data_IF_673769988575
#
_entry.id   IF_673769988575
#
_cell.length_a   1.000
_cell.length_b   1.000
_cell.length_c   1.000
_cell.angle_alpha   90.00
_cell.angle_beta   90.00
_cell.angle_gamma   90.00
#
_symmetry.space_group_name_H-M   'P 1'
#
loop_
_entity.id
_entity.type
_entity.pdbx_description
1 polymer ?
#
# COMPACT_ATOMS: atom_id res chain seq x y z
N UNK A 1 -9.20 6.14 -21.60
CA UNK A 1 -9.40 5.16 -20.86
C UNK A 1 -7.45 5.21 -20.71
N UNK A 2 -6.63 5.38 -19.95
CA UNK A 2 -5.12 5.11 -20.13
C UNK A 2 -4.61 4.12 -20.02
N UNK A 3 -3.50 3.25 -20.43
CA UNK A 3 -3.12 2.38 -19.80
C UNK A 3 -3.02 2.36 -18.53
N UNK A 4 -3.21 2.71 -17.25
CA UNK A 4 -2.90 2.88 -15.72
C UNK A 4 -4.59 2.00 -15.71
N UNK A 5 -5.43 2.89 -16.02
CA UNK A 5 -6.90 2.64 -15.95
C UNK A 5 -7.42 1.23 -16.40
N UNK A 6 -6.83 1.00 -18.00
CA UNK A 6 -7.50 -0.35 -18.31
C UNK A 6 -6.58 -1.62 -17.52
N UNK A 7 -5.38 -1.80 -16.97
CA UNK A 7 -5.16 -1.88 -16.09
C UNK A 7 -5.37 -2.79 -14.69
N UNK A 8 -5.53 -1.33 -14.12
CA UNK A 8 -6.35 -1.19 -13.07
C UNK A 8 -7.91 -2.03 -12.96
N UNK A 9 -8.48 -1.76 -13.89
CA UNK A 9 -9.96 -2.52 -14.34
C UNK A 9 -9.52 -4.33 -14.18
N UNK A 10 -8.37 -4.69 -15.16
CA UNK A 10 -8.16 -6.30 -15.37
C UNK A 10 -7.95 -6.69 -13.68
N UNK A 11 -7.22 -5.74 -12.86
CA UNK A 11 -6.88 -5.73 -11.79
C UNK A 11 -7.79 -6.29 -11.18
N UNK A 12 -9.06 -5.59 -10.68
CA UNK A 12 -10.13 -5.79 -10.11
C UNK A 12 -11.32 -6.60 -10.91
N UNK A 13 -11.45 -6.72 -11.59
CA UNK A 13 -11.93 -8.08 -12.48
C UNK A 13 -11.22 -9.46 -12.06
N UNK A 14 -9.72 -9.74 -12.12
CA UNK A 14 -9.12 -11.09 -11.40
C UNK A 14 -9.34 -10.79 -9.92
N UNK A 15 -9.32 -10.14 -8.71
CA UNK A 15 -10.04 -9.86 -7.43
C UNK A 15 -11.51 -10.48 -7.05
N UNK A 16 -12.22 -9.73 -8.08
CA UNK A 16 -13.64 -10.42 -8.10
C UNK A 16 -13.89 -12.02 -8.74
N UNK A 17 -13.15 -12.15 -9.48
CA UNK A 17 -13.39 -13.58 -9.87
C UNK A 17 -11.99 -14.42 -9.71
N UNK A 18 -11.83 -14.57 -8.31
CA UNK A 18 -10.65 -15.38 -8.52
C UNK A 18 -11.17 -16.82 -8.24
N UNK A 19 -12.51 -17.44 -7.75
CA UNK A 19 -12.73 -18.52 -7.79
C UNK A 19 -12.76 -18.88 -8.90
N UNK A 20 -12.72 -18.00 -9.96
CA UNK A 20 -13.32 -19.16 -11.55
C UNK A 20 -12.12 -19.35 -12.49
N UNK A 21 -11.69 -20.61 -13.34
CA UNK A 21 -10.85 -20.38 -14.46
C UNK A 21 -10.95 -18.89 -14.98
N UNK A 22 -9.67 -18.31 -15.22
CA UNK A 22 -9.49 -16.88 -15.62
C UNK A 22 -8.45 -17.18 -16.78
N UNK A 23 -9.47 -16.72 -18.15
CA UNK A 23 -9.02 -16.63 -19.26
C UNK A 23 -8.03 -15.26 -19.38
N UNK A 24 -6.67 -15.64 -20.22
CA UNK A 24 -5.79 -14.63 -20.26
C UNK A 24 -6.43 -13.61 -21.39
N UNK A 25 -7.29 -14.42 -22.49
CA UNK A 25 -7.12 -13.52 -23.88
C UNK A 25 -8.29 -13.01 -23.03
N UNK A 26 -9.20 -13.05 -22.46
CA UNK A 26 -10.27 -12.65 -22.10
C UNK A 26 -10.02 -11.34 -21.30
N UNK A 27 -8.64 -11.08 -20.58
CA UNK A 27 -8.21 -10.25 -20.11
C UNK A 27 -7.39 -8.95 -20.90
N UNK A 28 -7.01 -10.09 -21.98
CA UNK A 28 -6.48 -8.66 -23.13
C UNK A 28 -7.22 -8.16 -24.08
N UNK A 29 -8.23 -8.97 -24.12
CA UNK A 29 -9.68 -8.24 -24.95
C UNK A 29 -10.32 -7.00 -23.87
N UNK A 30 -10.61 -7.52 -22.69
CA UNK A 30 -10.98 -6.34 -21.72
C UNK A 30 -9.74 -4.90 -21.65
N UNK A 31 -8.78 -5.26 -21.62
CA UNK A 31 -8.18 -3.97 -21.82
C UNK A 31 -7.91 -3.52 -22.95
N UNK A 32 -8.55 -4.24 -24.02
CA UNK A 32 -8.24 -3.19 -25.12
C UNK A 32 -6.94 -3.68 -26.27
N UNK A 33 -5.96 -4.96 -25.64
CA UNK A 33 -5.40 -5.28 -26.06
C UNK A 33 -4.74 -6.68 -27.14
N UNK A 34 -4.02 -7.05 -27.67
CA UNK A 34 -3.68 -8.12 -27.94
C UNK A 34 -3.21 -8.84 -27.09
N UNK A 35 -2.93 -10.86 -26.87
CA UNK A 35 -1.90 -11.27 -25.38
C UNK A 35 -1.12 -10.94 -24.79
N UNK A 36 -0.52 -10.74 -26.41
CA UNK A 36 1.51 -10.23 -26.41
C UNK A 36 1.63 -9.04 -25.79
N UNK A 37 0.48 -8.00 -26.34
CA UNK A 37 1.22 -6.62 -25.94
C UNK A 37 0.47 -6.50 -24.69
N UNK A 38 -0.90 -6.89 -24.40
CA UNK A 38 -1.42 -7.03 -22.76
C UNK A 38 -0.35 -8.17 -21.89
N UNK A 39 0.28 -8.59 -21.86
CA UNK A 39 1.05 -9.37 -21.35
C UNK A 39 2.45 -8.39 -21.19
N UNK A 40 3.20 -8.05 -21.66
CA UNK A 40 3.95 -6.66 -21.44
C UNK A 40 3.75 -5.70 -21.23
N UNK A 41 2.40 -4.99 -21.15
CA UNK A 41 2.43 -4.00 -20.61
C UNK A 41 1.77 -4.04 -19.13
N UNK A 42 0.62 -5.14 -18.67
CA UNK A 42 0.68 -5.77 -17.79
C UNK A 42 1.60 -5.67 -16.67
N UNK A 43 2.73 -7.12 -17.09
CA UNK A 43 3.97 -7.08 -16.79
C UNK A 43 4.77 -5.95 -16.06
N UNK A 44 4.78 -4.81 -17.33
CA UNK A 44 5.41 -3.69 -16.94
C UNK A 44 4.72 -2.47 -15.65
N UNK A 45 3.88 -2.62 -15.66
CA UNK A 45 2.37 -2.11 -14.79
C UNK A 45 2.51 -2.69 -13.57
N UNK A 46 2.40 -4.34 -13.41
CA UNK A 46 2.00 -4.90 -12.37
C UNK A 46 3.12 -5.76 -11.83
N UNK A 47 4.31 -4.83 -11.80
CA UNK A 47 5.73 -5.85 -11.73
C UNK A 47 6.03 -7.76 -11.68
N UNK A 48 4.73 -8.43 -12.31
CA UNK A 48 4.68 -10.00 -12.77
C UNK A 48 4.24 -10.04 -14.09
N UNK A 49 4.23 -11.38 -14.42
CA UNK A 49 3.14 -11.78 -15.47
C UNK A 49 1.95 -12.37 -14.69
N UNK A 50 0.28 -11.98 -15.76
CA UNK A 50 -0.69 -12.17 -15.24
C UNK A 50 -0.75 -12.96 -14.10
N UNK A 51 -0.22 -14.62 -15.20
CA UNK A 51 -0.50 -16.33 -14.15
C UNK A 51 0.52 -15.98 -12.92
N UNK A 52 1.09 -15.67 -12.73
CA UNK A 52 2.09 -15.57 -11.44
C UNK A 52 1.09 -14.62 -10.32
N UNK A 53 0.54 -13.34 -10.55
CA UNK A 53 -0.23 -12.67 -10.87
C UNK A 53 -1.40 -13.34 -9.55
N UNK A 54 -1.73 -14.27 -10.48
CA UNK A 54 -3.50 -14.59 -10.50
C UNK A 54 -3.28 -15.53 -9.21
N UNK A 55 -2.17 -16.39 -9.39
CA UNK A 55 -1.49 -17.52 -8.36
C UNK A 55 -1.29 -16.51 -7.09
N UNK A 56 -0.26 -15.82 -7.44
CA UNK A 56 0.25 -14.94 -5.82
C UNK A 56 -1.08 -14.99 -5.19
N UNK A 57 -2.09 -13.71 -5.84
CA UNK A 57 -3.67 -13.14 -5.07
C UNK A 57 -4.59 -14.88 -4.58
N UNK A 58 -4.39 -15.64 -5.20
CA UNK A 58 -5.17 -16.95 -4.20
C UNK A 58 -4.59 -17.44 -3.07
N UNK A 59 -3.35 -17.90 -3.75
CA UNK A 59 -2.04 -17.70 -2.02
C UNK A 59 -2.24 -16.90 -0.96
N UNK A 60 -2.51 -15.70 -1.27
CA UNK A 60 -2.66 -14.22 -0.50
C UNK A 60 -3.48 -14.72 0.37
N UNK A 61 -4.50 -14.90 -0.72
CA UNK A 61 -6.09 -14.74 -0.13
C UNK A 61 -6.33 -16.53 0.58
N UNK A 62 -5.88 -17.38 0.43
CA UNK A 62 -5.52 -18.74 1.19
C UNK A 62 -5.38 -18.44 2.67
N UNK A 63 -4.00 -17.76 2.65
CA UNK A 63 -3.38 -17.41 4.13
C UNK A 63 -4.28 -16.98 4.60
N UNK A 64 -4.69 -16.08 4.31
CA UNK A 64 -5.65 -15.14 5.17
C UNK A 64 -6.98 -15.87 5.76
N UNK A 65 -7.18 -16.66 5.01
CA UNK A 65 -8.50 -17.62 5.03
C UNK A 65 -7.94 -18.36 6.35
N UNK A 66 -6.66 -19.21 6.38
CA UNK A 66 -5.87 -20.23 7.24
C UNK A 66 -5.89 -18.96 8.57
N UNK A 67 -5.66 -17.56 8.54
CA UNK A 67 -5.13 -16.50 9.66
C UNK A 67 -6.26 -16.42 10.42
N UNK A 68 -7.82 -16.48 9.51
CA UNK A 68 -9.32 -15.79 9.95
C UNK A 68 -9.59 -17.04 10.81
N UNK A 69 -9.39 -18.15 10.76
CA UNK A 69 -9.24 -19.65 11.29
C UNK A 69 -10.47 -20.12 10.71
N UNK A 70 -10.00 -20.61 9.26
CA UNK A 70 -10.96 -21.02 8.22
C UNK A 70 -10.55 -22.66 8.55
N UNK A 71 -11.54 -23.92 8.87
CA UNK A 71 -10.90 -24.89 9.07
C UNK A 71 -10.74 -26.28 8.53
N UNK A 72 -10.81 -26.14 6.72
CA UNK A 72 -11.50 -26.64 6.00
C UNK A 72 -10.05 -26.46 4.97
N UNK A 73 -8.88 -27.18 5.21
CA UNK A 73 -7.76 -27.21 4.11
C UNK A 73 -7.90 -27.33 2.50
N UNK A 74 -8.94 -28.46 2.93
CA UNK A 74 -9.22 -28.94 1.31
C UNK A 74 -9.61 -27.99 0.36
N UNK A 75 -10.88 -27.34 1.40
CA UNK A 75 -11.98 -26.65 0.35
C UNK A 75 -10.80 -25.09 0.41
N UNK A 76 -9.98 -24.66 1.02
CA UNK A 76 -9.07 -23.61 0.62
C UNK A 76 -8.28 -24.19 -0.89
N UNK A 77 -7.84 -25.27 -0.57
CA UNK A 77 -7.16 -26.15 -1.38
C UNK A 77 -7.81 -25.19 -3.13
N UNK A 78 -9.08 -26.34 -3.45
CA UNK A 78 -9.89 -26.29 -4.73
C UNK A 78 -9.91 -25.19 -5.00
N UNK A 79 -10.47 -24.13 -4.32
CA UNK A 79 -11.16 -22.81 -4.43
C UNK A 79 -9.76 -21.92 -4.52
N UNK A 80 -8.74 -22.01 -4.21
CA UNK A 80 -7.21 -21.34 -4.67
C UNK A 80 -6.57 -22.11 -6.26
N UNK A 81 -7.61 -23.00 -6.92
CA UNK A 81 -7.18 -23.64 -8.03
C UNK A 81 -6.18 -24.44 -8.21
N UNK A 82 -6.14 -25.39 -7.07
CA UNK A 82 -5.08 -26.47 -6.85
C UNK A 82 -6.18 -27.49 -7.10
N UNK A 83 -6.01 -28.48 -7.78
CA UNK A 83 -6.07 -30.17 -7.85
C UNK A 83 -6.36 -30.89 -7.32
N UNK A 84 -5.57 -30.68 -5.93
CA UNK A 84 -5.28 -31.45 -5.01
C UNK A 84 -4.73 -30.36 -3.91
N UNK A 85 -5.16 -31.27 -2.87
CA UNK A 85 -4.84 -30.39 -0.96
C UNK A 85 -3.38 -30.74 -1.12
N UNK A 86 -2.44 -31.43 -1.52
CA UNK A 86 -1.29 -32.17 -1.27
C UNK A 86 -0.57 -30.78 -2.56
N UNK A 87 -1.09 -30.71 -3.85
CA UNK A 87 -0.20 -29.67 -4.51
C UNK A 87 -0.65 -28.14 -3.88
N UNK A 88 -1.73 -28.09 -3.26
CA UNK A 88 -1.65 -26.81 -2.52
C UNK A 88 -0.58 -26.88 -1.15
N UNK A 89 -0.80 -27.85 0.02
CA UNK A 89 0.17 -27.99 0.60
C UNK A 89 1.98 -27.89 0.40
N UNK A 90 2.08 -28.27 -0.63
CA UNK A 90 3.38 -27.72 -1.26
C UNK A 90 3.55 -26.65 -1.21
N UNK A 91 2.56 -26.08 -2.58
CA UNK A 91 3.38 -24.35 -2.93
C UNK A 91 3.27 -23.53 -1.68
N UNK A 92 2.18 -24.29 -0.71
CA UNK A 92 1.70 -23.37 0.55
C UNK A 92 2.96 -23.15 1.43
N UNK A 93 3.74 -24.49 1.51
CA UNK A 93 4.74 -24.17 2.21
C UNK A 93 5.92 -24.11 1.01
N UNK A 94 6.43 -24.06 0.12
CA UNK A 94 7.40 -22.73 -0.38
C UNK A 94 7.00 -21.97 -0.67
N UNK A 95 6.06 -21.46 -0.47
CA UNK A 95 5.42 -19.90 -0.41
C UNK A 95 6.28 -19.24 1.26
N UNK A 96 5.32 -20.19 1.76
CA UNK A 96 5.46 -19.67 3.37
C UNK A 96 6.59 -20.35 4.40
N UNK A 97 7.24 -20.92 3.80
CA UNK A 97 7.91 -22.02 4.73
C UNK A 97 7.40 -22.73 5.40
N UNK A 98 6.41 -22.99 5.85
CA UNK A 98 5.50 -23.71 6.85
C UNK A 98 4.20 -24.26 5.93
N UNK A 99 3.83 -25.31 6.56
CA UNK A 99 2.61 -26.05 5.55
C UNK A 99 1.13 -25.43 6.30
N UNK A 100 0.26 -25.46 5.59
CA UNK A 100 -1.11 -24.91 5.82
C UNK A 100 -1.68 -25.55 7.40
N UNK A 101 -1.57 -26.26 7.42
CA UNK A 101 -1.86 -27.02 9.34
C UNK A 101 -0.88 -25.97 10.31
N UNK A 102 0.76 -25.76 9.75
CA UNK A 102 0.96 -25.26 10.84
C UNK A 102 1.09 -24.13 10.91
N UNK A 103 0.88 -23.04 9.63
CA UNK A 103 0.03 -21.52 9.64
C UNK A 103 -0.70 -21.52 10.61
N UNK A 104 -1.75 -22.44 10.49
CA UNK A 104 -3.28 -22.38 10.74
C UNK A 104 -2.71 -22.18 12.96
N UNK A 105 -1.94 -22.90 12.98
CA UNK A 105 -1.75 -23.06 14.57
C UNK A 105 -0.99 -21.55 14.96
N UNK A 106 -0.20 -21.01 14.08
CA UNK A 106 0.68 -20.39 14.61
C UNK A 106 0.09 -18.70 15.20
N UNK A 107 0.83 -18.12 16.41
CA UNK A 107 0.08 -16.84 16.48
C UNK A 107 -0.83 -15.79 15.50
N UNK A 108 -1.96 -15.41 15.38
CA UNK A 108 -2.11 -14.10 14.63
C UNK A 108 -0.80 -12.95 13.78
N UNK A 109 -0.33 -12.54 14.94
CA UNK A 109 1.10 -11.46 15.01
C UNK A 109 2.00 -12.43 13.43
N UNK A 110 2.42 -13.23 14.27
CA UNK A 110 3.87 -14.27 13.36
C UNK A 110 2.65 -14.84 12.25
N UNK A 111 1.44 -15.06 11.67
CA UNK A 111 0.63 -15.31 10.74
C UNK A 111 1.24 -14.56 9.65
N UNK A 112 0.22 -13.25 10.20
CA UNK A 112 0.33 -11.97 9.71
C UNK A 112 1.45 -11.57 8.99
N UNK A 113 3.03 -11.54 9.98
CA UNK A 113 4.07 -11.14 9.55
C UNK A 113 4.36 -11.99 8.35
N UNK A 114 4.67 -13.39 8.31
CA UNK A 114 4.68 -14.22 7.51
C UNK A 114 4.04 -14.17 5.69
N UNK A 115 2.66 -13.52 5.92
CA UNK A 115 2.01 -13.05 4.77
C UNK A 115 2.34 -11.95 4.57
N UNK A 116 2.65 -10.83 5.38
CA UNK A 116 3.16 -9.36 4.91
C UNK A 116 5.16 -9.73 4.18
N UNK A 117 5.79 -10.88 4.74
CA UNK A 117 7.25 -10.93 4.32
C UNK A 117 7.07 -11.55 2.96
N UNK A 118 5.75 -12.49 2.21
CA UNK A 118 6.08 -13.18 1.78
C UNK A 118 5.78 -12.21 0.39
N UNK A 119 4.52 -11.52 0.14
CA UNK A 119 3.73 -10.45 -0.79
C UNK A 119 4.31 -9.23 -0.74
N UNK A 120 4.88 -8.87 0.31
CA UNK A 120 5.20 -7.25 0.23
C UNK A 120 6.81 -6.85 0.93
N UNK A 121 7.25 -7.69 0.90
CA UNK A 121 9.01 -7.70 1.11
C UNK A 121 9.96 -8.59 0.10
N UNK A 122 9.03 -9.55 -0.37
CA UNK A 122 10.11 -11.20 -1.55
C UNK A 122 9.79 -10.41 -3.02
N UNK A 123 9.11 -9.68 -3.39
CA UNK A 123 9.47 -8.70 -4.84
C UNK A 123 10.43 -8.80 -5.16
N UNK A 124 11.17 -8.87 -6.36
CA UNK A 124 12.34 -8.55 -7.10
C UNK A 124 11.85 -6.54 -6.83
N UNK A 125 13.04 -6.16 -6.70
CA UNK A 125 12.92 -4.15 -6.93
C UNK A 125 12.29 -3.63 -4.96
N UNK A 126 12.30 -4.46 -3.94
CA UNK A 126 12.00 -3.97 -2.95
C UNK A 126 12.75 -2.73 -2.21
N UNK A 127 12.12 -1.90 -1.55
CA UNK A 127 12.23 -0.40 -1.44
C UNK A 127 11.71 -0.35 -0.04
N UNK A 128 10.70 -1.22 0.68
CA UNK A 128 10.18 -1.12 1.94
C UNK A 128 10.40 -2.00 3.04
N UNK A 129 11.57 -1.22 3.90
CA UNK A 129 11.56 -1.92 5.21
C UNK A 129 10.78 -2.76 6.33
N UNK A 130 10.94 -3.73 6.76
CA UNK A 130 9.90 -4.51 7.98
C UNK A 130 9.47 -3.36 8.86
N UNK A 131 8.15 -3.66 9.19
CA UNK A 131 7.47 -2.78 10.21
C UNK A 131 8.50 -3.03 11.31
N UNK A 132 8.13 -1.54 12.13
CA UNK A 132 8.66 -1.10 13.28
C UNK A 132 7.68 -0.89 14.29
N UNK A 133 7.40 -1.28 15.31
CA UNK A 133 6.77 -0.70 16.65
C UNK A 133 7.50 0.03 17.48
N UNK A 134 7.33 1.57 16.97
CA UNK A 134 8.05 2.72 17.47
C UNK A 134 7.10 3.58 18.41
N UNK A 135 7.90 3.99 19.92
CA UNK A 135 6.94 5.10 20.36
C UNK A 135 7.63 6.40 20.09
N UNK A 136 6.45 7.08 20.10
CA UNK A 136 6.97 8.69 19.59
C UNK A 136 6.60 9.50 20.38
N UNK A 137 6.76 10.06 20.56
CA UNK A 137 6.91 11.52 21.44
C UNK A 137 5.42 12.77 20.98
N UNK A 138 4.97 13.42 21.65
CA UNK A 138 3.99 14.50 20.86
C UNK A 138 5.13 15.25 20.15
N UNK A 139 4.10 14.87 18.95
CA UNK A 139 5.58 16.33 17.79
C UNK A 139 3.99 17.33 17.20
N UNK A 140 4.56 18.87 17.55
CA UNK A 140 3.74 20.21 17.37
C UNK A 140 3.85 20.29 15.41
N UNK A 141 3.15 20.30 14.77
CA UNK A 141 3.25 20.34 13.13
C UNK A 141 2.55 21.41 12.95
N UNK A 142 3.21 22.49 12.29
CA UNK A 142 2.97 23.70 11.50
C UNK A 142 2.16 22.89 10.01
N UNK A 143 1.27 23.56 10.12
CA UNK A 143 0.86 22.77 8.57
C UNK A 143 0.51 24.14 7.39
N UNK A 144 0.22 23.50 6.26
CA UNK A 144 -0.52 24.10 5.20
C UNK A 144 -1.84 23.12 4.83
N UNK A 145 -3.38 23.03 5.17
CA UNK A 145 -4.13 22.45 4.69
C UNK A 145 -4.65 22.78 3.53
N UNK A 146 -5.08 21.50 2.40
CA UNK A 146 -5.63 21.14 1.62
C UNK A 146 -6.97 20.47 1.87
N UNK A 147 -7.95 20.72 1.28
CA UNK A 147 -9.20 19.75 0.84
C UNK A 147 -9.72 19.64 -0.80
N UNK A 148 -9.29 18.43 -1.19
CA UNK A 148 -9.58 17.89 -2.54
C UNK A 148 -9.53 16.79 -2.56
N UNK A 149 -11.25 16.30 -4.13
CA UNK A 149 -11.35 15.10 -4.62
C UNK A 149 -10.05 14.38 -4.78
N UNK A 150 -10.18 13.14 -4.24
CA UNK A 150 -9.07 12.03 -4.24
C UNK A 150 -8.99 11.42 -5.51
N UNK A 151 -8.79 11.95 -6.63
CA UNK A 151 -8.58 12.00 -7.51
C UNK A 151 -6.89 12.01 -7.94
N UNK A 152 -7.15 11.57 -9.92
CA UNK A 152 -5.73 12.28 -10.51
C UNK A 152 -5.96 13.10 -11.48
N UNK A 153 -5.49 14.26 -11.94
CA UNK A 153 -4.30 14.89 -10.87
C UNK A 153 -5.27 15.87 -9.80
N UNK A 154 -6.18 15.48 -9.70
CA UNK A 154 -6.57 16.80 -8.75
C UNK A 154 -5.77 16.99 -7.28
N UNK A 155 -6.06 15.90 -6.75
CA UNK A 155 -5.56 15.79 -4.94
C UNK A 155 -3.78 15.75 -5.69
N UNK A 156 -3.04 15.33 -6.46
CA UNK A 156 -1.81 15.75 -6.61
C UNK A 156 -1.45 17.45 -6.33
N UNK A 157 -2.18 17.81 -7.26
CA UNK A 157 -1.90 19.22 -7.54
C UNK A 157 -2.75 20.09 -6.27
N UNK A 158 -3.44 19.81 -5.81
CA UNK A 158 -3.92 20.12 -3.93
C UNK A 158 -2.38 20.17 -2.88
N UNK A 159 -1.82 19.32 -3.21
CA UNK A 159 -1.14 18.74 -2.75
C UNK A 159 0.42 19.31 -2.86
N UNK A 160 0.88 19.77 -3.69
CA UNK A 160 1.78 20.60 -4.27
C UNK A 160 1.68 21.97 -3.71
N UNK A 161 0.42 22.34 -4.24
CA UNK A 161 0.35 23.81 -3.56
C UNK A 161 0.39 24.27 -2.35
N UNK A 162 -0.05 23.31 -1.11
CA UNK A 162 -0.14 23.16 0.21
C UNK A 162 1.38 23.25 0.73
N UNK A 163 2.47 22.19 0.09
CA UNK A 163 3.49 22.00 0.19
C UNK A 163 4.10 23.43 -0.30
N UNK A 164 3.88 23.96 -1.39
CA UNK A 164 3.98 25.20 -1.78
C UNK A 164 4.29 26.49 -0.60
N UNK A 165 3.06 27.10 -0.52
CA UNK A 165 2.65 27.41 0.65
C UNK A 165 3.35 27.57 1.73
N UNK A 166 3.61 26.17 2.32
CA UNK A 166 4.30 26.02 3.64
C UNK A 166 5.63 26.61 3.55
N UNK A 167 6.64 26.10 2.02
CA UNK A 167 8.05 26.25 1.91
C UNK A 167 7.93 27.73 1.78
N UNK A 168 7.10 28.15 0.96
CA UNK A 168 7.42 30.10 0.98
C UNK A 168 6.98 30.83 2.37
N UNK A 169 5.93 29.96 3.80
CA UNK A 169 6.25 30.34 4.34
C UNK A 169 7.55 30.36 5.35
N UNK A 170 8.30 29.17 5.12
CA UNK A 170 9.56 28.46 6.22
C UNK A 170 10.37 29.84 5.19
N UNK A 171 10.31 29.73 4.34
CA UNK A 171 11.18 30.84 3.57
C UNK A 171 11.71 32.34 4.28
N UNK A 172 10.18 32.97 4.37
CA UNK A 172 10.03 33.81 4.63
C UNK A 172 10.29 34.14 6.26
N UNK A 173 10.51 32.99 7.14
CA UNK A 173 10.44 33.18 8.69
C UNK A 173 11.96 32.46 8.50
N UNK A 174 12.42 32.52 7.90
CA UNK A 174 14.59 31.78 7.61
C UNK A 174 14.29 30.44 9.01
N UNK A 175 13.23 29.54 8.50
CA UNK A 175 13.57 28.58 9.31
C UNK A 175 13.18 27.35 8.47
N UNK A 176 14.00 27.11 7.27
CA UNK A 176 14.24 26.19 6.92
C UNK A 176 15.17 24.94 7.30
N UNK A 177 16.26 25.88 7.62
CA UNK A 177 17.06 25.07 8.44
C UNK A 177 16.61 24.69 10.12
N UNK A 178 15.73 24.81 10.35
CA UNK A 178 15.18 24.26 11.51
C UNK A 178 14.42 23.61 11.34
N UNK A 179 14.26 22.51 10.32
CA UNK A 179 12.91 21.68 9.93
C UNK A 179 13.66 20.20 10.45
N UNK A 180 13.19 19.55 11.40
CA UNK A 180 13.41 18.26 11.79
C UNK A 180 12.74 17.12 10.93
N UNK A 181 11.36 17.34 10.53
CA UNK A 181 10.82 16.30 9.81
C UNK A 181 9.61 17.35 8.77
N UNK A 182 9.80 16.94 7.39
CA UNK A 182 8.68 17.52 6.20
C UNK A 182 7.58 16.30 6.38
N UNK A 183 6.73 16.30 6.68
CA UNK A 183 5.47 15.45 6.51
C UNK A 183 4.24 15.69 6.02
N UNK A 184 3.70 14.50 5.81
CA UNK A 184 2.30 14.64 4.93
C UNK A 184 1.37 13.95 5.98
N UNK A 185 0.15 14.24 6.27
CA UNK A 185 -0.77 13.50 6.86
C UNK A 185 -2.15 14.03 6.73
N UNK A 186 -2.82 12.74 6.80
CA UNK A 186 -4.05 12.21 6.05
C UNK A 186 -5.07 11.65 6.50
N UNK A 187 -5.53 12.61 7.38
CA UNK A 187 -6.67 12.22 8.91
C UNK A 187 -7.90 11.40 8.35
N UNK A 188 -8.49 11.58 7.36
CA UNK A 188 -9.52 11.22 6.37
C UNK A 188 -9.15 9.58 5.91
N UNK A 189 -10.11 8.58 6.17
CA UNK A 189 -9.96 7.08 5.37
C UNK A 189 -11.52 7.28 4.35
N UNK A 190 -11.01 8.04 2.98
CA UNK A 190 -11.67 7.84 2.49
C UNK A 190 -11.28 7.01 0.93
N UNK A 191 -12.83 6.79 0.10
CA UNK A 191 -12.80 6.51 -1.22
C UNK A 191 -12.25 7.14 -2.02
N UNK A 192 -11.45 6.78 -3.59
CA UNK A 192 -11.12 6.99 -4.34
C UNK A 192 -12.65 8.32 -4.90
N UNK A 193 -12.73 9.50 -5.48
CA UNK A 193 -13.54 9.99 -5.71
C UNK A 193 -13.83 11.05 -4.85
N UNK A 194 -13.57 10.59 -3.25
CA UNK A 194 -14.80 11.85 -2.25
C UNK A 194 -13.39 12.45 -2.29
N UNK A 195 -13.80 13.56 -1.41
CA UNK A 195 -13.29 14.62 -0.84
C UNK A 195 -12.55 14.49 0.54
N UNK A 196 -11.06 14.40 0.50
CA UNK A 196 -10.01 14.37 1.32
C UNK A 196 -9.36 15.49 1.26
N UNK A 197 -9.37 15.48 3.08
CA UNK A 197 -8.39 16.53 3.90
C UNK A 197 -7.02 15.94 3.80
N UNK A 198 -6.13 16.98 3.61
CA UNK A 198 -4.74 16.86 3.73
C UNK A 198 -4.24 17.85 3.88
N UNK A 199 -2.94 17.62 4.67
CA UNK A 199 -1.95 18.99 6.04
C UNK A 199 -0.35 18.51 5.37
N UNK A 200 -0.12 19.56 4.52
CA UNK A 200 1.34 19.45 4.26
C UNK A 200 1.85 20.11 5.56
N UNK A 201 3.06 19.71 6.37
CA UNK A 201 3.28 19.88 7.53
C UNK A 201 5.10 19.97 7.93
N UNK A 202 5.55 20.40 8.42
CA UNK A 202 6.38 20.31 9.29
C UNK A 202 7.13 20.29 10.63
N UNK A 203 7.60 19.60 11.56
CA UNK A 203 7.96 19.50 12.54
C UNK A 203 9.38 20.08 12.64
N UNK A 204 9.48 21.14 13.99
CA UNK A 204 11.11 21.84 13.69
C UNK A 204 11.86 21.06 14.83
N UNK A 205 12.91 21.22 15.13
CA UNK A 205 14.17 21.01 16.10
C UNK A 205 14.38 21.61 17.57
N UNK A 206 14.33 20.95 18.57
CA UNK A 206 15.14 21.32 19.76
C UNK A 206 13.42 22.39 20.03
N UNK A 207 12.50 21.70 19.94
CA UNK A 207 11.05 22.52 20.29
C UNK A 207 11.15 23.98 19.44
N UNK A 208 11.21 24.31 18.67
CA UNK A 208 11.45 25.66 18.27
C UNK A 208 10.02 25.64 17.12
N UNK A 209 8.76 26.92 18.16
CA UNK A 209 7.97 26.79 17.57
C UNK A 209 7.14 28.33 17.16
N UNK A 210 7.63 28.78 15.97
CA UNK A 210 7.55 29.75 15.77
C UNK A 210 6.07 30.11 15.86
N UNK A 211 5.26 31.36 16.05
CA UNK A 211 3.65 31.74 15.34
C UNK A 211 3.43 31.38 14.18
N UNK A 212 2.20 30.84 13.61
CA UNK A 212 1.49 30.67 12.49
C UNK A 212 1.83 31.77 12.00
N UNK A 213 2.58 31.69 10.32
CA UNK A 213 2.26 32.55 9.64
C UNK A 213 0.41 31.68 9.02
N UNK A 214 0.27 33.59 8.34
CA UNK A 214 -1.15 33.81 7.55
C UNK A 214 -1.41 32.14 6.62
N UNK A 215 -2.40 31.62 6.77
CA UNK A 215 -2.90 30.77 6.18
C UNK A 215 -2.08 29.13 6.50
N UNK A 216 -1.30 29.02 7.74
CA UNK A 216 -0.92 28.19 8.32
C UNK A 216 -1.47 28.17 9.54
N UNK A 217 -1.62 26.90 10.11
CA UNK A 217 -2.15 26.30 11.78
C UNK A 217 -1.28 25.04 11.93
N UNK A 218 -1.32 25.23 13.55
CA UNK A 218 -0.48 24.18 14.46
C UNK A 218 -1.83 23.27 14.47
N UNK A 219 -1.35 21.64 14.60
CA UNK A 219 -1.69 20.79 15.10
C UNK A 219 -0.64 19.80 16.11
N UNK A 220 -1.34 18.99 17.20
CA UNK A 220 -0.29 17.99 17.47
C UNK A 220 -0.66 16.43 17.03
N UNK A 221 0.60 15.73 16.20
CA UNK A 221 0.39 14.63 16.23
C UNK A 221 0.57 14.20 17.78
N UNK A 222 -0.41 13.01 18.02
CA UNK A 222 -0.17 12.45 19.04
C UNK A 222 0.65 11.30 19.43
N UNK A 223 1.87 11.78 20.48
CA UNK A 223 2.52 10.64 21.19
C UNK A 223 2.19 9.00 21.06
N UNK A 224 2.84 8.24 21.22
CA UNK A 224 2.69 6.84 21.96
C UNK A 224 3.11 5.72 21.00
N UNK A 225 2.28 4.60 20.69
CA UNK A 225 3.33 3.62 19.73
C UNK A 225 2.91 3.69 18.67
N UNK A 226 3.38 3.59 17.58
CA UNK A 226 2.93 3.69 15.77
C UNK A 226 3.98 2.67 15.07
N UNK A 227 2.55 1.82 14.12
CA UNK A 227 3.57 1.15 13.24
C UNK A 227 4.31 2.31 12.36
N UNK A 228 5.74 1.97 12.30
CA UNK A 228 6.64 2.71 11.29
C UNK A 228 6.90 1.56 9.97
N UNK A 229 6.53 2.20 8.87
CA UNK A 229 7.29 1.22 7.66
C UNK A 229 7.99 2.29 7.24
N UNK A 230 9.33 2.53 6.59
CA UNK A 230 9.99 2.95 6.25
C UNK A 230 10.36 2.62 4.64
N UNK A 231 9.89 3.62 3.71
CA UNK A 231 10.70 3.40 2.77
C UNK A 231 11.51 4.26 2.25
N UNK A 232 12.67 2.76 1.20
CA UNK A 232 13.98 3.01 1.11
C UNK A 232 14.44 3.51 -0.96
N UNK A 233 13.66 4.28 -1.44
CA UNK A 233 13.81 4.05 -2.85
C UNK A 233 13.03 5.32 -3.51
N UNK A 234 12.53 5.13 -5.04
CA UNK A 234 12.26 6.56 -5.91
C UNK A 234 10.60 6.62 -4.97
N UNK A 235 10.49 8.15 -4.80
CA UNK A 235 9.04 8.62 -4.63
C UNK A 235 8.30 7.95 -5.21
N UNK A 236 8.01 7.47 -6.68
CA UNK A 236 7.22 7.08 -7.68
C UNK A 236 7.13 5.58 -7.15
N UNK A 237 7.08 5.17 -6.35
CA UNK A 237 7.03 3.22 -5.77
C UNK A 237 6.74 3.91 -4.42
N UNK A 238 6.16 4.76 -3.85
CA UNK A 238 5.91 5.40 -2.42
C UNK A 238 4.35 4.16 -2.26
N UNK A 239 3.52 4.23 -3.16
CA UNK A 239 2.25 3.94 -3.11
C UNK A 239 2.68 2.19 -2.55
N UNK A 240 3.32 1.77 -3.32
CA UNK A 240 3.98 0.45 -3.04
C UNK A 240 3.95 0.14 -1.45
N UNK A 241 4.69 1.01 -0.60
CA UNK A 241 4.92 0.91 0.94
C UNK A 241 3.61 1.14 1.27
N UNK A 242 2.78 2.08 0.77
CA UNK A 242 1.44 2.82 1.57
C UNK A 242 0.33 1.16 1.41
N UNK A 243 0.28 0.93 0.69
CA UNK A 243 -0.12 -0.49 0.37
C UNK A 243 -0.33 -1.50 1.27
N UNK A 244 1.05 -1.79 1.13
CA UNK A 244 1.50 -2.47 2.43
C UNK A 244 1.17 -2.40 4.14
N UNK A 245 0.89 -1.09 3.98
CA UNK A 245 0.46 -0.06 4.99
C UNK A 245 -0.69 -0.47 5.78
N UNK A 246 -1.62 -0.50 4.66
CA UNK A 246 -3.07 -0.66 4.90
C UNK A 246 -3.64 -2.02 4.78
N UNK A 247 -3.22 -3.32 4.83
CA UNK A 247 -3.47 -4.34 4.27
C UNK A 247 -3.22 -5.03 5.95
#
# INVERSE_FOLDING_TARGET
>A
MNHYERINQVRQYIREHMDEPIDRDELARMAGYSLIHFHRIFTAHVGEGVNSYVRRMRMERAARQLLRGAHNVTEIALASGYETPASFGKAFKQTFGVSPSEFRELEPMAAGHLIYRQFFYNRKGHIMQPMEIRTLPDMPVLYARATERMTSPAFQTANQAAFGQLMTALAKLDATDKMRHCIAIYPDQVEVGEEARFDAGVVFVDGYQPAAPAGLAYQTLPGGRWAVFRHVGPYDTLWQTWQGALR
#
